data_IF_998229979472
#
_entry.id   IF_998229979472
#
_cell.length_a   1.000
_cell.length_b   1.000
_cell.length_c   1.000
_cell.angle_alpha   90.00
_cell.angle_beta   90.00
_cell.angle_gamma   90.00
#
_symmetry.space_group_name_H-M   'P 1'
#
loop_
_entity.id
_entity.type
_entity.pdbx_description
1 polymer ?
#
# COMPACT_ATOMS: atom_id res chain seq x y z
N UNK A 1 5.46 -15.26 -16.61
CA UNK A 1 4.83 -14.87 -15.95
C UNK A 1 5.56 -15.37 -14.78
N UNK A 2 6.23 -14.51 -13.75
CA UNK A 2 7.06 -15.66 -12.64
C UNK A 2 6.73 -14.97 -11.38
N UNK A 3 6.78 -16.08 -10.56
CA UNK A 3 6.03 -16.17 -9.14
C UNK A 3 6.44 -14.82 -8.35
N UNK A 4 7.83 -14.03 -8.39
CA UNK A 4 8.29 -12.92 -7.65
C UNK A 4 7.51 -11.73 -8.34
N UNK A 5 7.58 -11.27 -9.83
CA UNK A 5 6.20 -10.84 -10.44
C UNK A 5 4.95 -10.55 -9.60
N UNK A 6 4.40 -11.76 -9.69
CA UNK A 6 3.16 -12.41 -9.06
C UNK A 6 3.64 -11.59 -7.36
N UNK A 7 3.86 -11.91 -6.90
CA UNK A 7 4.28 -11.32 -5.19
C UNK A 7 4.56 -9.89 -4.95
N UNK A 8 5.43 -9.59 -6.22
CA UNK A 8 5.48 -8.16 -6.10
C UNK A 8 3.59 -7.14 -6.53
N UNK A 9 3.01 -8.04 -7.56
CA UNK A 9 2.06 -7.29 -7.79
C UNK A 9 0.85 -7.65 -6.73
N UNK A 10 0.70 -8.40 -5.52
CA UNK A 10 -0.20 -8.32 -4.94
C UNK A 10 0.15 -7.42 -3.79
N UNK A 11 1.56 -7.68 -3.09
CA UNK A 11 2.02 -6.62 -2.01
C UNK A 11 1.70 -5.13 -2.10
N UNK A 12 2.17 -4.97 -3.94
CA UNK A 12 1.64 -3.51 -4.23
C UNK A 12 -0.03 -3.00 -3.93
N UNK A 13 -0.73 -3.96 -4.75
CA UNK A 13 -2.45 -4.11 -4.35
C UNK A 13 -2.87 -3.94 -3.32
N UNK A 14 -2.39 -5.08 -2.28
CA UNK A 14 -2.42 -5.04 -0.60
C UNK A 14 -2.15 -3.18 -0.17
N UNK A 15 -0.92 -2.48 -0.25
CA UNK A 15 -1.05 -1.43 -0.17
C UNK A 15 -1.93 -0.35 -1.07
N UNK A 16 -1.85 -0.51 -2.07
CA UNK A 16 -3.13 0.61 -2.43
C UNK A 16 -4.36 0.35 -1.66
N UNK A 17 -4.68 -0.66 -1.37
CA UNK A 17 -6.65 -0.86 -0.78
C UNK A 17 -6.21 -1.10 0.74
N UNK A 18 -5.07 -0.74 1.38
CA UNK A 18 -5.30 -0.87 2.55
C UNK A 18 -5.28 1.19 3.00
N UNK A 19 -4.28 1.37 2.37
CA UNK A 19 -3.29 2.83 2.66
C UNK A 19 -4.39 4.11 1.63
N UNK A 20 -4.57 3.60 0.55
CA UNK A 20 -5.33 4.89 -0.45
C UNK A 20 -6.66 4.91 -0.22
N UNK A 21 -7.39 3.51 -0.53
CA UNK A 21 -8.75 3.26 -1.13
C UNK A 21 -9.43 4.03 0.02
N UNK A 22 -10.54 4.85 0.27
CA UNK A 22 -11.33 4.86 1.20
C UNK A 22 -12.19 4.14 0.76
N UNK A 23 -12.99 3.24 2.20
CA UNK A 23 -14.37 2.43 1.84
C UNK A 23 -15.38 3.05 2.27
N UNK A 24 -16.14 2.58 1.76
CA UNK A 24 -17.47 3.53 1.40
C UNK A 24 -18.28 3.34 3.17
N UNK A 25 -18.37 1.73 3.73
CA UNK A 25 -18.61 1.76 4.93
C UNK A 25 -18.09 2.11 6.09
N UNK A 26 -17.55 2.31 6.47
CA UNK A 26 -16.20 2.60 7.59
C UNK A 26 -15.78 4.28 7.10
N UNK A 27 -15.95 4.77 5.86
CA UNK A 27 -15.61 6.32 5.63
C UNK A 27 -14.45 6.79 5.71
N UNK A 28 -13.30 5.79 6.20
CA UNK A 28 -11.84 5.81 5.64
C UNK A 28 -11.44 4.41 5.42
N UNK A 29 -10.05 4.51 5.11
CA UNK A 29 -9.07 3.76 4.81
C UNK A 29 -8.66 2.37 5.82
N UNK A 30 -8.36 1.08 5.71
CA UNK A 30 -8.96 0.00 6.33
C UNK A 30 -7.69 0.10 7.37
N UNK A 31 -6.09 0.76 6.51
CA UNK A 31 -5.10 0.70 7.63
C UNK A 31 -5.94 2.19 8.88
N UNK A 32 -6.36 2.71 8.80
CA UNK A 32 -6.90 4.14 9.63
C UNK A 32 -8.13 3.46 9.98
N UNK A 33 -8.56 2.44 9.74
CA UNK A 33 -9.94 1.67 10.89
C UNK A 33 -8.82 0.83 11.54
N UNK A 34 -8.04 0.38 11.39
CA UNK A 34 -6.90 -0.69 12.31
C UNK A 34 -6.19 0.35 12.89
N UNK A 35 -5.87 1.44 13.05
CA UNK A 35 -5.20 2.36 13.94
C UNK A 35 -4.03 2.67 13.81
N UNK A 36 -3.35 1.62 12.22
CA UNK A 36 -1.95 1.64 11.95
C UNK A 36 -1.40 3.12 10.83
N UNK A 37 -2.46 4.15 10.51
CA UNK A 37 -2.18 5.38 10.23
C UNK A 37 -3.05 6.30 10.32
N UNK A 38 -3.18 7.79 10.53
CA UNK A 38 -4.19 8.66 10.88
C UNK A 38 -4.29 9.56 9.44
N UNK A 39 -3.83 9.09 8.06
CA UNK A 39 -3.90 9.70 7.27
C UNK A 39 -4.16 8.95 5.72
N UNK A 40 -4.98 9.21 4.92
CA UNK A 40 -4.44 8.69 3.36
C UNK A 40 -3.60 8.72 2.99
N UNK A 41 -2.75 7.52 2.25
CA UNK A 41 -1.62 7.72 1.99
C UNK A 41 -1.46 8.51 0.19
N UNK A 42 -0.66 8.89 -0.06
CA UNK A 42 -0.70 9.58 -1.76
C UNK A 42 0.20 8.05 -2.41
N UNK A 43 -0.31 8.59 -3.73
CA UNK A 43 0.16 7.45 -4.45
C UNK A 43 1.82 7.49 -4.77
N UNK A 44 1.95 8.66 -4.51
CA UNK A 44 3.91 8.51 -4.63
C UNK A 44 4.02 8.35 -3.50
N UNK A 45 3.71 8.32 -2.23
CA UNK A 45 4.25 7.83 -0.83
C UNK A 45 4.23 6.37 -1.03
N UNK A 46 2.77 5.48 -1.89
CA UNK A 46 3.07 4.03 -2.07
C UNK A 46 4.11 3.53 -2.81
N UNK A 47 4.57 4.71 -4.37
CA UNK A 47 5.75 4.15 -4.73
C UNK A 47 6.69 4.37 -4.59
N UNK A 48 7.15 5.10 -3.19
CA UNK A 48 8.35 5.37 -2.89
C UNK A 48 8.77 4.12 -1.74
N UNK A 49 7.38 3.93 -0.90
CA UNK A 49 7.87 2.69 0.30
C UNK A 49 7.55 1.24 -0.43
N UNK A 50 6.89 1.23 -1.90
CA UNK A 50 6.94 -0.31 -2.44
C UNK A 50 7.98 0.19 -3.58
N UNK A 51 8.80 0.70 -3.84
CA UNK A 51 9.38 0.71 -4.67
C UNK A 51 11.20 0.32 -3.89
N UNK A 52 11.99 -1.23 -4.67
CA UNK A 52 12.87 -1.45 -3.57
C UNK A 52 14.33 -0.26 -3.92
N UNK A 53 14.06 0.73 -3.08
CA UNK A 53 15.58 1.69 -3.23
C UNK A 53 16.44 0.66 -2.63
N UNK A 54 17.28 0.10 -3.99
CA UNK A 54 18.78 -0.25 -3.54
C UNK A 54 19.88 0.32 -2.90
N UNK A 55 19.66 1.06 -1.89
CA UNK A 55 20.31 1.37 -0.88
C UNK A 55 20.50 0.59 0.71
N UNK A 56 21.14 -0.01 0.29
CA UNK A 56 21.35 -1.37 1.12
C UNK A 56 22.23 -2.61 0.95
N UNK A 57 23.01 -2.55 -0.37
CA UNK A 57 24.30 -3.83 -0.46
C UNK A 57 25.27 -3.17 -1.74
#
# INVERSE_FOLDING_TARGET
KTVAGLKAAVSLHFCHYNFARLHQTTRVTPAMAAGVTNRVWALEEIVERTAWTGRGA
#
